data_IF_232305851557
#
_entry.id   IF_232305851557
#
_cell.length_a   1.000
_cell.length_b   1.000
_cell.length_c   1.000
_cell.angle_alpha   90.00
_cell.angle_beta   90.00
_cell.angle_gamma   90.00
#
_symmetry.space_group_name_H-M   'P 1'
#
loop_
_entity.id
_entity.type
_entity.pdbx_description
1 polymer ?
#
# COMPACT_ATOMS: atom_id res chain seq x y z
N UNK A 1 -4.26 9.51 -14.95
CA UNK A 1 -3.70 8.38 -15.56
C UNK A 1 -4.91 7.75 -16.24
N UNK A 2 -4.99 8.41 -17.70
CA UNK A 2 -6.04 8.03 -18.36
C UNK A 2 -4.86 6.11 -19.60
N UNK A 3 -5.74 5.51 -19.72
CA UNK A 3 -4.83 4.44 -20.89
C UNK A 3 -3.77 5.03 -21.05
N UNK A 4 -2.82 4.07 -20.95
CA UNK A 4 -1.18 3.73 -21.09
C UNK A 4 -0.50 4.04 -22.86
N UNK A 5 -0.69 4.79 -23.19
CA UNK A 5 -0.07 4.78 -24.86
C UNK A 5 -0.33 3.91 -25.73
N UNK A 6 -0.02 2.73 -25.21
CA UNK A 6 0.02 1.85 -25.87
C UNK A 6 -1.09 0.93 -26.53
N UNK A 7 -1.72 1.32 -25.10
CA UNK A 7 -3.12 0.93 -24.83
C UNK A 7 -4.20 1.40 -25.88
N UNK A 8 -3.79 2.79 -25.92
CA UNK A 8 -4.38 3.48 -26.99
C UNK A 8 -4.01 3.54 -28.34
N UNK A 9 -3.14 3.17 -28.88
CA UNK A 9 -2.20 2.35 -29.73
C UNK A 9 -2.90 0.91 -30.52
N UNK A 10 -3.18 0.20 -29.47
CA UNK A 10 -3.54 -0.89 -29.70
C UNK A 10 -5.44 -1.23 -30.17
N UNK A 11 -5.56 -0.34 -29.15
CA UNK A 11 -7.44 0.02 -29.81
C UNK A 11 -7.47 0.56 -31.37
N UNK A 12 -6.37 2.04 -31.31
CA UNK A 12 -6.39 2.16 -32.66
C UNK A 12 -6.27 1.48 -33.92
N UNK A 13 -5.65 0.12 -33.82
CA UNK A 13 -4.81 -0.52 -34.91
C UNK A 13 -5.98 -1.36 -35.21
N UNK A 14 -6.65 -1.49 -34.26
CA UNK A 14 -7.97 -2.76 -34.08
C UNK A 14 -9.01 -2.24 -34.83
N UNK A 15 -9.25 -0.77 -33.97
CA UNK A 15 -10.24 -0.12 -34.71
C UNK A 15 -10.36 0.31 -36.04
N UNK A 16 -9.34 0.53 -36.78
CA UNK A 16 -8.69 0.69 -38.02
C UNK A 16 -8.88 -0.75 -39.22
N UNK A 17 -8.55 -1.99 -38.13
CA UNK A 17 -8.55 -3.17 -38.98
C UNK A 17 -10.54 -3.70 -38.76
N UNK A 18 -11.03 -3.22 -38.40
CA UNK A 18 -12.58 -3.25 -37.83
C UNK A 18 -13.28 -2.32 -38.88
N UNK A 19 -12.65 -1.40 -39.58
CA UNK A 19 -12.98 -0.16 -40.58
C UNK A 19 -14.51 0.82 -39.11
N UNK A 20 -13.72 0.68 -38.17
CA UNK A 20 -14.87 1.29 -37.16
C UNK A 20 -14.67 2.96 -37.57
N UNK A 21 -16.21 3.30 -37.61
CA UNK A 21 -15.95 4.94 -37.72
C UNK A 21 -15.76 5.23 -36.56
N UNK A 22 -14.73 6.49 -36.65
CA UNK A 22 -14.20 7.84 -35.64
C UNK A 22 -15.41 8.08 -33.96
N UNK A 23 -16.46 8.12 -34.48
CA UNK A 23 -17.21 8.48 -33.62
C UNK A 23 -17.60 6.87 -32.93
N UNK A 24 -17.83 6.20 -33.14
CA UNK A 24 -17.90 4.98 -32.56
C UNK A 24 -17.15 4.24 -32.28
N UNK A 25 -15.82 4.49 -32.67
CA UNK A 25 -14.31 4.51 -32.07
C UNK A 25 -13.67 5.21 -30.65
N UNK A 26 -14.45 6.65 -30.94
CA UNK A 26 -14.64 7.46 -29.61
C UNK A 26 -15.41 6.88 -28.68
N UNK A 27 -16.62 6.66 -29.12
CA UNK A 27 -17.93 6.05 -27.74
C UNK A 27 -17.65 5.20 -26.82
N UNK A 28 -17.27 3.89 -27.86
CA UNK A 28 -16.03 2.72 -27.20
C UNK A 28 -15.25 3.06 -26.12
N UNK A 29 -14.26 4.02 -26.56
CA UNK A 29 -13.24 4.25 -25.48
C UNK A 29 -14.16 5.21 -24.33
N UNK A 30 -14.94 5.67 -24.51
CA UNK A 30 -15.67 6.79 -23.48
C UNK A 30 -16.32 6.54 -22.52
N UNK A 31 -16.81 4.94 -23.02
CA UNK A 31 -17.57 4.21 -22.35
C UNK A 31 -16.70 2.80 -21.08
N UNK A 32 -15.69 2.53 -21.84
CA UNK A 32 -14.94 1.33 -21.53
C UNK A 32 -13.47 2.19 -20.22
N UNK A 33 -13.15 3.27 -20.61
CA UNK A 33 -11.74 3.85 -19.97
C UNK A 33 -12.53 4.21 -18.65
N UNK A 34 -13.47 4.40 -18.16
CA UNK A 34 -14.06 4.43 -16.59
C UNK A 34 -13.71 2.95 -15.80
N UNK A 35 -14.47 2.23 -16.57
CA UNK A 35 -14.09 0.89 -15.94
C UNK A 35 -13.23 0.11 -16.24
N UNK A 36 -12.20 0.31 -16.89
CA UNK A 36 -10.69 -0.17 -16.60
C UNK A 36 -10.44 0.57 -15.70
N UNK A 37 -10.63 1.97 -15.52
CA UNK A 37 -10.00 2.89 -14.28
C UNK A 37 -10.20 2.39 -13.08
N UNK A 38 -11.26 1.69 -13.15
CA UNK A 38 -12.17 1.29 -11.63
C UNK A 38 -11.42 0.07 -11.31
N UNK A 39 -11.24 -1.05 -12.71
CA UNK A 39 -10.43 -2.35 -12.75
C UNK A 39 -8.79 -2.22 -11.88
N UNK A 40 -8.23 -1.19 -12.64
CA UNK A 40 -6.82 -1.30 -12.20
C UNK A 40 -7.08 -0.48 -10.76
N UNK A 41 -7.96 0.88 -10.51
CA UNK A 41 -7.55 1.20 -8.70
C UNK A 41 -8.34 -0.26 -8.01
N UNK A 42 -8.77 -0.93 -8.49
CA UNK A 42 -9.39 -2.01 -7.71
C UNK A 42 -8.68 -3.04 -7.10
N UNK A 43 -8.11 -3.16 -8.30
CA UNK A 43 -6.58 -4.21 -8.13
C UNK A 43 -5.49 -3.83 -7.38
N UNK A 44 -5.39 -2.39 -7.08
CA UNK A 44 -4.09 -1.60 -6.56
C UNK A 44 -5.21 -1.48 -4.87
N UNK A 45 -5.83 -1.30 -4.90
CA UNK A 45 -6.84 -1.80 -3.50
C UNK A 45 -6.56 -3.23 -2.88
N UNK A 46 -7.21 -3.99 -3.88
CA UNK A 46 -6.84 -5.84 -3.33
C UNK A 46 -5.18 -5.73 -2.98
N UNK A 47 -4.19 -5.33 -4.11
CA UNK A 47 -3.02 -6.11 -3.59
C UNK A 47 -2.91 -4.68 -2.05
N UNK A 48 -3.07 -3.59 -2.08
CA UNK A 48 -2.94 -2.90 -0.22
C UNK A 48 -3.31 -3.97 0.53
N UNK A 49 -4.87 -3.96 0.46
CA UNK A 49 -5.50 -5.26 1.34
C UNK A 49 -4.70 -6.72 1.75
N UNK A 50 -4.42 -6.98 0.87
CA UNK A 50 -3.05 -8.36 0.98
C UNK A 50 -2.23 -7.82 1.31
N UNK A 51 -1.44 -7.14 1.44
CA UNK A 51 -0.29 -6.45 2.38
C UNK A 51 -0.42 -5.91 3.30
N UNK A 52 -1.74 -5.37 4.38
CA UNK A 52 -2.12 -5.58 5.24
C UNK A 52 -2.40 -6.60 5.95
N UNK A 53 -3.37 -7.24 5.37
CA UNK A 53 -3.44 -9.18 5.55
C UNK A 53 -2.00 -9.77 6.10
N UNK A 54 -0.83 -10.01 4.86
CA UNK A 54 0.25 -10.20 4.90
C UNK A 54 0.85 -9.97 6.17
N UNK A 55 0.99 -8.24 6.67
CA UNK A 55 1.68 -7.91 7.79
C UNK A 55 0.84 -8.25 9.13
N UNK A 56 -0.13 -8.17 9.18
CA UNK A 56 -1.05 -8.63 10.49
C UNK A 56 -0.62 -9.95 10.73
N UNK A 57 -0.24 -10.89 9.70
CA UNK A 57 -0.04 -12.15 9.86
C UNK A 57 1.81 -12.47 9.66
N UNK A 58 2.79 -11.94 9.63
CA UNK A 58 3.71 -11.62 9.51
C UNK A 58 4.36 -12.77 10.59
N UNK A 59 5.18 -13.97 10.63
CA UNK A 59 5.86 -14.78 11.46
C UNK A 59 7.17 -13.63 12.40
N UNK A 60 7.73 -12.77 11.66
CA UNK A 60 8.81 -12.18 12.32
C UNK A 60 8.31 -10.93 13.17
N UNK A 61 7.15 -10.21 13.20
CA UNK A 61 6.48 -9.35 13.52
C UNK A 61 5.29 -8.74 13.69
N UNK A 62 4.51 -9.60 13.06
CA UNK A 62 2.66 -9.91 13.26
C UNK A 62 2.61 -10.65 14.09
N UNK A 63 1.24 -11.07 14.00
CA UNK A 63 0.53 -12.43 15.00
C UNK A 63 0.13 -11.81 15.81
N UNK A 64 0.48 -12.50 17.35
CA UNK A 64 0.42 -11.76 18.84
C UNK A 64 0.93 -10.68 18.96
N UNK A 65 1.86 -10.51 18.58
CA UNK A 65 2.81 -9.66 19.12
C UNK A 65 2.85 -8.25 17.86
N UNK A 66 1.61 -8.37 16.99
CA UNK A 66 1.80 -7.01 16.53
C UNK A 66 1.69 -5.83 16.54
N UNK A 67 1.26 -5.28 17.98
CA UNK A 67 1.36 -4.14 18.43
C UNK A 67 2.44 -3.82 18.68
N UNK A 68 2.97 -4.80 19.94
CA UNK A 68 4.32 -4.48 20.32
C UNK A 68 5.67 -4.35 19.22
N UNK A 69 5.66 -5.35 18.39
CA UNK A 69 6.19 -5.13 17.68
C UNK A 69 6.40 -3.90 16.47
N UNK A 70 5.07 -3.46 15.82
CA UNK A 70 4.53 -1.81 15.60
C UNK A 70 5.38 -0.34 16.26
N UNK A 71 5.46 -0.69 17.60
CA UNK A 71 5.39 0.03 18.49
C UNK A 71 7.52 -0.43 18.30
N UNK A 72 8.15 -1.12 18.22
CA UNK A 72 9.19 -1.12 17.92
C UNK A 72 9.63 -0.40 16.41
N UNK A 73 8.82 -1.12 15.39
CA UNK A 73 9.11 -0.05 14.49
C UNK A 73 9.06 1.45 13.74
N UNK A 74 8.08 1.04 15.16
CA UNK A 74 7.43 3.08 14.90
C UNK A 74 9.04 4.27 15.80
N UNK A 75 9.58 3.67 16.13
CA UNK A 75 11.24 4.32 16.78
C UNK A 75 11.95 4.81 15.54
N UNK A 76 12.07 3.05 14.65
CA UNK A 76 12.73 3.22 13.32
C UNK A 76 12.20 4.50 12.49
N UNK A 77 11.15 4.73 12.44
CA UNK A 77 10.47 5.96 11.99
C UNK A 77 10.63 6.99 12.43
N UNK A 78 10.77 7.31 13.69
CA UNK A 78 10.88 8.59 14.46
C UNK A 78 12.60 8.91 14.68
N UNK A 79 13.07 7.69 14.41
CA UNK A 79 14.51 7.76 14.53
C UNK A 79 15.36 8.40 12.59
N UNK A 80 14.41 7.63 12.15
CA UNK A 80 15.34 7.53 10.82
C UNK A 80 14.21 8.64 9.83
N UNK A 81 13.29 8.34 10.03
CA UNK A 81 11.96 8.97 9.20
C UNK A 81 11.81 9.97 8.52
N UNK A 82 11.69 10.56 7.80
CA UNK A 82 11.34 12.24 7.29
C UNK A 82 9.94 12.38 6.61
N UNK A 83 9.00 13.75 7.24
CA UNK A 83 8.00 13.81 6.67
C UNK A 83 7.45 13.00 5.16
N UNK A 84 8.36 13.80 4.18
CA UNK A 84 8.38 13.31 2.96
C UNK A 84 8.05 11.53 2.50
N UNK A 85 9.09 11.10 3.55
CA UNK A 85 9.12 9.30 3.55
C UNK A 85 7.88 8.57 4.16
N UNK A 86 7.61 9.56 5.05
CA UNK A 86 6.18 8.85 5.74
C UNK A 86 5.18 9.46 4.76
N UNK A 87 5.21 10.72 4.19
CA UNK A 87 4.11 10.68 3.44
C UNK A 87 3.80 10.15 1.78
N UNK A 88 5.09 9.66 1.44
CA UNK A 88 5.33 8.67 0.14
C UNK A 88 4.43 7.42 0.53
N UNK A 89 5.68 6.79 1.44
CA UNK A 89 5.11 5.11 1.86
C UNK A 89 3.10 5.52 1.91
N UNK A 90 2.64 6.28 2.82
CA UNK A 90 1.30 6.26 3.19
C UNK A 90 0.65 6.68 1.65
N UNK A 91 0.96 7.46 0.30
CA UNK A 91 0.09 7.24 -0.24
C UNK A 91 0.29 6.48 -1.66
N UNK A 92 2.04 5.66 -1.42
CA UNK A 92 1.82 4.71 -1.94
C UNK A 92 1.37 3.12 -2.19
N UNK A 93 1.10 3.50 -0.54
CA UNK A 93 0.57 2.31 -0.01
C UNK A 93 1.95 1.30 0.58
N UNK A 94 2.72 1.56 0.60
CA UNK A 94 3.72 0.89 0.78
C UNK A 94 3.98 0.62 2.21
N UNK A 95 3.12 1.62 3.24
CA UNK A 95 3.33 1.58 4.66
C UNK A 95 2.85 0.70 5.19
N UNK A 96 1.93 -0.17 4.51
CA UNK A 96 0.99 -1.42 4.89
C UNK A 96 2.20 -2.96 4.34
N UNK A 97 2.96 -2.29 3.53
CA UNK A 97 4.17 -3.76 2.89
C UNK A 97 4.38 -4.29 3.77
N UNK A 98 4.78 -5.44 4.58
CA UNK A 98 5.39 -6.44 5.05
C UNK A 98 6.97 -6.34 5.36
N UNK A 99 7.32 -6.15 4.06
CA UNK A 99 9.15 -5.90 3.84
C UNK A 99 9.21 -4.34 4.73
N UNK A 100 8.24 -3.61 4.18
CA UNK A 100 8.98 -1.84 4.98
C UNK A 100 8.89 -2.18 6.36
N UNK A 101 7.80 -2.86 6.95
CA UNK A 101 7.49 -2.90 8.34
C UNK A 101 8.47 -3.97 8.61
N UNK A 102 8.77 -4.82 8.43
CA UNK A 102 10.02 -5.64 8.68
C UNK A 102 11.15 -5.02 8.49
N UNK A 103 11.72 -3.88 7.54
CA UNK A 103 12.72 -3.30 7.52
C UNK A 103 12.93 -2.27 8.81
N UNK A 104 11.73 -1.95 9.10
CA UNK A 104 11.70 -1.12 10.76
C UNK A 104 11.73 -1.62 11.64
N UNK A 105 10.86 -2.78 11.73
CA UNK A 105 11.06 -3.51 13.10
C UNK A 105 12.73 -4.07 13.59
N UNK A 106 13.24 -4.42 12.58
CA UNK A 106 14.81 -4.69 12.44
C UNK A 106 15.29 -3.93 12.44
N UNK A 107 15.42 -2.36 12.10
CA UNK A 107 16.12 -1.41 12.56
C UNK A 107 15.78 -0.84 13.50
N UNK A 108 14.66 -0.95 14.58
CA UNK A 108 14.18 -0.40 15.72
C UNK A 108 14.46 -1.00 16.45
N UNK A 109 14.98 -2.44 16.63
CA UNK A 109 15.91 -3.45 17.65
C UNK A 109 16.80 -3.01 17.36
N UNK A 110 17.78 -2.69 15.95
CA UNK A 110 18.91 -2.27 16.47
C UNK A 110 19.37 -1.19 16.99
N UNK A 111 18.63 -0.15 17.20
CA UNK A 111 18.63 0.89 17.70
C UNK A 111 18.24 0.88 19.11
N UNK A 112 17.60 -0.05 19.95
CA UNK A 112 17.05 -0.26 20.87
C UNK A 112 17.82 -0.85 21.78
N UNK A 113 18.09 0.31 23.43
CA UNK A 113 18.99 -0.32 24.52
C UNK A 113 18.59 -1.91 24.97
N UNK A 114 19.41 -2.62 25.38
CA UNK A 114 19.25 -3.71 25.64
C UNK A 114 18.31 -3.47 27.25
N UNK A 115 17.22 -3.85 26.75
CA UNK A 115 16.37 -3.92 27.67
C UNK A 115 14.61 -3.25 27.68
N UNK A 116 14.32 -2.80 26.36
CA UNK A 116 13.18 -2.26 26.03
C UNK A 116 12.10 -3.17 25.64
N UNK A 117 10.95 -2.99 26.95
CA UNK A 117 9.91 -3.80 27.06
C UNK A 117 9.11 -2.82 26.35
N UNK A 118 8.50 -2.42 25.22
CA UNK A 118 7.38 -2.03 25.04
C UNK A 118 5.91 -1.68 25.81
N UNK A 119 5.34 -0.68 26.22
CA UNK A 119 4.52 -0.59 27.35
C UNK A 119 3.41 -1.67 26.76
N UNK A 120 3.06 -3.04 27.02
CA UNK A 120 1.63 -3.64 26.92
C UNK A 120 0.74 -2.44 27.07
N UNK A 121 0.04 -2.04 26.08
CA UNK A 121 -1.53 -1.86 25.92
C UNK A 121 -2.10 -2.87 25.62
N UNK A 122 -3.07 -3.04 27.31
CA UNK A 122 -3.65 -4.25 26.68
C UNK A 122 -5.33 -4.12 26.37
N UNK A 123 -5.13 -4.53 24.77
CA UNK A 123 -6.34 -4.33 24.38
C UNK A 123 -6.22 -5.32 23.17
N UNK A 124 -7.35 -5.91 22.98
CA UNK A 124 -7.46 -7.29 21.93
C UNK A 124 -6.78 -6.34 20.53
N UNK A 125 -5.63 -7.28 20.38
CA UNK A 125 -4.91 -7.22 18.92
C UNK A 125 -5.60 -6.70 18.31
N UNK A 126 -5.39 -5.04 18.27
CA UNK A 126 -6.25 -4.24 17.16
C UNK A 126 -5.84 -4.33 16.21
N UNK A 127 -6.41 -5.21 15.16
CA UNK A 127 -6.58 -5.70 13.81
C UNK A 127 -6.67 -4.01 12.33
N UNK A 128 -5.95 -3.21 13.14
CA UNK A 128 -5.68 -1.82 12.81
C UNK A 128 -4.60 -2.34 11.96
N UNK A 129 -4.63 -1.28 10.70
CA UNK A 129 -3.70 -0.76 10.05
C UNK A 129 -2.07 -0.81 9.88
N UNK A 130 -1.19 -1.46 9.69
CA UNK A 130 -0.02 -1.22 10.61
C UNK A 130 0.44 -0.20 9.74
N UNK A 131 0.04 0.46 8.75
CA UNK A 131 0.58 1.70 8.21
C UNK A 131 -0.11 2.10 9.21
N UNK A 132 -1.04 2.50 9.67
CA UNK A 132 -1.86 3.64 10.87
C UNK A 132 -1.23 3.95 11.98
N UNK A 133 -0.40 2.39 12.42
CA UNK A 133 0.27 2.65 13.96
C UNK A 133 1.37 2.81 13.67
N UNK A 134 2.10 3.07 12.50
CA UNK A 134 2.94 3.49 12.63
C UNK A 134 3.64 4.94 11.87
N UNK A 135 2.62 5.50 10.69
CA UNK A 135 2.50 6.58 10.29
C UNK A 135 1.47 7.73 10.67
N UNK A 136 0.38 7.10 11.27
CA UNK A 136 -0.81 7.27 12.02
C UNK A 136 -1.89 8.06 10.84
N UNK A 137 -3.22 8.23 11.16
CA UNK A 137 -4.25 8.24 10.28
C UNK A 137 -3.93 9.87 9.36
N UNK A 138 -3.28 9.96 8.74
CA UNK A 138 -3.05 11.52 7.80
C UNK A 138 -4.39 11.83 7.34
N UNK A 139 -5.35 12.63 7.43
CA UNK A 139 -6.82 13.27 7.03
C UNK A 139 -6.40 13.89 5.81
#
# INVERSE_FOLDING_TARGET
>A
MVLSGEALAAYADVAKELKLPQDQAQTILAKVAPSMLAHQAAEVAKVHAQWSEQSINDSEFGGENLEKNLGVAKRAVDAFGTPALNDLLNKTGLASNPEIIRLLYRAGKAISPDGFTPSSGSGPASRRDPAEVLFGTQS
#
